data_IF_022988573904
#
_entry.id   IF_022988573904
#
_cell.length_a   1.000
_cell.length_b   1.000
_cell.length_c   1.000
_cell.angle_alpha   90.00
_cell.angle_beta   90.00
_cell.angle_gamma   90.00
#
_symmetry.space_group_name_H-M   'P 1'
#
loop_
_entity.id
_entity.type
_entity.pdbx_description
1 polymer ?
#
# COMPACT_ATOMS: atom_id res chain seq x y z
N UNK A 1 -12.28 -2.05 -4.50
CA UNK A 1 -10.63 -2.16 -4.72
C UNK A 1 -9.59 -3.12 -3.92
N UNK A 2 -9.43 -3.61 -2.50
CA UNK A 2 -8.81 -4.16 -1.72
C UNK A 2 -9.36 -5.67 -2.00
N UNK A 3 -10.37 -5.52 -1.81
CA UNK A 3 -11.07 -7.58 -2.35
C UNK A 3 -10.68 -7.88 -3.62
N UNK A 4 -10.78 -7.11 -4.70
CA UNK A 4 -10.50 -7.10 -5.81
C UNK A 4 -8.71 -7.26 -6.34
N UNK A 5 -8.35 -6.82 -5.27
CA UNK A 5 -6.58 -6.81 -5.83
C UNK A 5 -6.76 -8.11 -4.70
N UNK A 6 -7.30 -8.60 -3.31
CA UNK A 6 -7.08 -9.95 -2.53
C UNK A 6 -7.36 -11.10 -3.84
N UNK A 7 -7.84 -10.91 -4.47
CA UNK A 7 -8.79 -11.98 -5.68
C UNK A 7 -7.03 -12.70 -6.10
N UNK A 8 -6.06 -11.53 -6.70
CA UNK A 8 -4.93 -11.97 -7.26
C UNK A 8 -4.18 -12.49 -6.25
N UNK A 9 -3.92 -12.41 -4.93
CA UNK A 9 -3.24 -12.38 -3.88
C UNK A 9 -2.45 -11.15 -3.66
N UNK A 10 -2.76 -9.99 -4.22
CA UNK A 10 -2.29 -9.25 -3.90
C UNK A 10 -2.84 -8.51 -2.30
N UNK A 11 -1.92 -8.06 -1.29
CA UNK A 11 -2.31 -7.96 0.05
C UNK A 11 -1.95 -6.08 0.23
N UNK A 12 -3.05 -5.69 0.60
CA UNK A 12 -3.74 -4.15 0.59
C UNK A 12 -4.47 -4.00 1.43
N UNK A 13 -3.59 -2.55 2.15
CA UNK A 13 -4.63 -2.12 3.69
C UNK A 13 -5.37 -1.09 3.05
N UNK A 14 -6.06 -0.80 3.55
CA UNK A 14 -7.36 0.70 3.24
C UNK A 14 -7.02 1.33 4.86
N UNK A 15 -6.93 2.53 4.14
CA UNK A 15 -7.06 4.15 4.97
C UNK A 15 -8.50 4.76 4.35
N UNK A 16 -9.00 5.13 5.53
CA UNK A 16 -10.03 6.03 5.44
C UNK A 16 -10.65 6.91 6.76
N UNK A 17 -10.64 8.20 6.30
CA UNK A 17 -11.27 8.93 7.49
C UNK A 17 -12.25 8.85 8.54
N UNK A 18 -13.17 7.82 7.98
CA UNK A 18 -14.00 7.29 8.68
C UNK A 18 -13.96 6.13 10.31
N UNK A 19 -12.64 5.93 9.46
CA UNK A 19 -11.86 4.70 10.88
C UNK A 19 -11.25 5.76 11.98
N UNK A 20 -11.61 5.19 13.26
CA UNK A 20 -10.62 5.62 14.09
C UNK A 20 -9.69 6.08 14.11
N UNK A 21 -8.85 6.57 14.63
CA UNK A 21 -7.15 7.49 14.73
C UNK A 21 -6.71 6.11 15.33
N UNK A 22 -6.79 5.14 16.07
CA UNK A 22 -5.75 4.39 16.71
C UNK A 22 -6.32 2.88 14.94
N UNK A 23 -6.95 3.14 14.44
CA UNK A 23 -6.95 2.13 13.58
C UNK A 23 -6.28 2.57 12.61
N UNK A 24 -6.33 3.92 11.94
CA UNK A 24 -5.83 4.45 11.08
C UNK A 24 -4.04 4.44 11.93
N UNK A 25 -3.53 4.70 12.65
CA UNK A 25 -2.56 4.59 13.17
C UNK A 25 -1.71 3.28 12.72
N UNK A 26 -2.41 2.65 13.09
CA UNK A 26 -2.50 0.86 13.47
C UNK A 26 -1.93 0.31 11.83
N UNK A 27 -2.89 0.98 10.86
CA UNK A 27 -3.09 0.82 9.30
C UNK A 27 -1.22 0.81 9.31
N UNK A 28 -1.19 2.42 9.30
CA UNK A 28 0.24 3.12 8.71
C UNK A 28 0.90 2.51 9.08
N UNK A 29 1.11 1.99 10.61
CA UNK A 29 2.28 1.00 11.32
C UNK A 29 2.89 -0.17 10.30
N UNK A 30 1.45 -0.92 10.02
CA UNK A 30 1.60 -2.16 9.28
C UNK A 30 2.38 -1.64 8.19
N UNK A 31 2.11 -1.06 7.41
CA UNK A 31 2.35 -0.01 6.02
C UNK A 31 3.90 0.02 5.99
N UNK A 32 4.39 0.76 7.09
CA UNK A 32 6.02 1.11 7.43
C UNK A 32 6.43 -0.40 8.45
N UNK A 33 6.17 -0.91 9.07
CA UNK A 33 6.49 -2.46 8.83
C UNK A 33 6.64 -3.51 7.53
N UNK A 34 6.37 -3.06 6.68
CA UNK A 34 6.15 -3.63 5.42
C UNK A 34 5.61 -4.74 5.75
N UNK A 35 4.47 -5.06 6.04
CA UNK A 35 3.56 -5.72 6.39
C UNK A 35 2.90 -5.82 5.15
N UNK A 36 2.42 -4.84 4.53
CA UNK A 36 1.64 -4.49 3.11
C UNK A 36 2.27 -3.62 2.11
N UNK A 37 2.82 -3.92 1.07
CA UNK A 37 3.32 -3.26 -0.26
C UNK A 37 2.41 -2.03 -0.70
N UNK A 38 0.74 -2.25 -0.31
CA UNK A 38 0.15 -0.86 -1.35
C UNK A 38 -0.63 -1.10 0.37
N UNK A 39 -1.40 0.26 0.42
CA UNK A 39 -2.65 1.20 0.93
C UNK A 39 -3.16 1.82 -0.36
N UNK A 40 -4.22 1.67 0.18
CA UNK A 40 -5.85 2.26 -0.50
C UNK A 40 -5.54 3.35 0.20
N UNK A 41 -5.52 4.43 0.15
CA UNK A 41 -6.05 5.87 1.08
C UNK A 41 -7.45 6.24 -0.01
N UNK A 42 -8.21 6.57 0.62
CA UNK A 42 -9.09 7.85 -0.01
C UNK A 42 -8.94 9.21 0.72
N UNK A 43 -9.14 10.33 0.29
CA UNK A 43 -9.09 11.42 0.26
C UNK A 43 -10.09 11.79 1.24
N UNK A 44 -10.36 12.16 2.06
CA UNK A 44 -11.28 13.25 2.83
C UNK A 44 -11.76 14.52 1.56
N UNK A 45 -12.59 14.41 1.10
CA UNK A 45 -12.99 15.86 0.96
C UNK A 45 -13.18 16.79 2.03
N UNK A 46 -12.12 17.78 2.21
CA UNK A 46 -12.55 18.49 3.03
C UNK A 46 -13.91 19.47 2.84
N UNK A 47 -14.87 19.07 3.43
CA UNK A 47 -15.76 19.63 3.25
C UNK A 47 -15.63 20.64 4.72
N UNK A 48 -14.76 21.38 3.94
CA UNK A 48 -14.31 23.04 4.96
C UNK A 48 -15.65 23.36 3.95
N UNK A 49 -16.53 23.89 4.65
CA UNK A 49 -17.16 25.37 3.94
C UNK A 49 -16.34 26.30 4.52
N UNK A 50 -16.33 27.48 3.15
CA UNK A 50 -15.78 28.61 3.32
C UNK A 50 -16.14 29.04 4.83
N UNK A 51 -14.95 28.72 5.72
CA UNK A 51 -15.58 30.13 6.80
C UNK A 51 -14.23 31.08 6.66
N UNK A 52 -14.75 31.84 6.25
CA UNK A 52 -14.58 33.45 6.67
C UNK A 52 -14.05 33.55 8.01
N UNK A 53 -12.83 34.30 7.84
CA UNK A 53 -12.13 34.41 9.15
C UNK A 53 -12.60 34.51 10.42
N UNK A 54 -13.75 34.98 10.75
CA UNK A 54 -14.43 35.61 11.65
C UNK A 54 -15.36 34.60 12.57
N UNK A 55 -15.61 32.94 12.46
CA UNK A 55 -16.72 32.28 13.12
C UNK A 55 -15.42 31.36 13.51
N UNK A 56 -14.26 31.54 13.91
CA UNK A 56 -13.63 30.98 14.80
C UNK A 56 -13.65 30.71 16.43
N UNK A 57 -15.18 30.66 16.83
CA UNK A 57 -15.74 30.54 18.39
C UNK A 57 -17.04 29.40 18.69
N UNK A 58 -17.08 29.22 17.30
CA UNK A 58 -18.60 28.07 17.28
C UNK A 58 -18.63 27.09 16.82
N UNK A 59 -17.44 26.56 16.82
CA UNK A 59 -16.86 24.62 16.95
C UNK A 59 -16.52 23.92 17.92
N UNK A 60 -17.56 24.38 19.08
CA UNK A 60 -17.52 23.00 20.14
C UNK A 60 -17.79 21.76 19.63
N UNK A 61 -16.65 20.83 19.94
CA UNK A 61 -16.53 19.68 19.19
C UNK A 61 -16.32 18.55 18.16
N UNK A 62 -16.28 19.36 17.22
CA UNK A 62 -15.41 19.03 15.72
C UNK A 62 -13.85 18.07 16.23
N UNK A 63 -13.86 16.71 15.85
CA UNK A 63 -12.66 15.67 16.68
C UNK A 63 -11.17 16.84 16.18
N UNK A 64 -10.94 17.08 17.61
CA UNK A 64 -9.45 16.82 17.90
C UNK A 64 -8.58 16.29 17.55
N UNK A 65 -8.95 14.92 16.79
CA UNK A 65 -8.62 13.61 16.52
C UNK A 65 -7.96 13.60 15.20
N UNK A 66 -8.50 14.73 14.29
CA UNK A 66 -8.10 14.60 12.79
C UNK A 66 -6.37 15.62 12.92
N UNK A 67 -6.18 16.46 13.63
CA UNK A 67 -5.02 16.78 14.00
C UNK A 67 -3.61 15.88 13.69
N UNK A 68 -4.30 14.97 14.96
CA UNK A 68 -3.33 13.48 15.13
C UNK A 68 -2.38 12.88 14.08
N UNK A 69 -3.06 13.43 12.18
CA UNK A 69 -2.26 13.35 11.05
C UNK A 69 -1.09 13.97 11.04
N UNK A 70 -0.73 15.19 11.80
CA UNK A 70 0.47 15.69 11.62
C UNK A 70 1.54 15.37 12.66
N UNK A 71 2.11 14.05 11.89
CA UNK A 71 3.45 13.37 12.98
C UNK A 71 3.37 11.85 12.13
N UNK A 72 2.17 11.28 11.43
CA UNK A 72 2.11 10.05 10.95
C UNK A 72 2.64 9.74 9.42
N UNK A 73 3.35 9.61 9.04
CA UNK A 73 3.93 9.45 7.75
C UNK A 73 3.90 8.28 7.13
N UNK A 74 3.96 7.75 5.83
CA UNK A 74 4.41 7.25 4.73
C UNK A 74 5.43 6.86 4.80
N UNK A 75 6.53 5.95 5.58
CA UNK A 75 8.24 5.91 4.81
C UNK A 75 8.37 4.84 3.84
N UNK A 76 9.01 5.05 2.98
CA UNK A 76 9.87 4.70 1.67
C UNK A 76 8.73 4.24 0.72
N UNK A 77 7.32 4.91 0.33
CA UNK A 77 7.06 5.21 -0.69
C UNK A 77 7.47 5.33 -1.48
N UNK A 78 7.47 4.45 -2.82
CA UNK A 78 7.75 4.53 -4.13
C UNK A 78 7.14 5.48 -4.98
N UNK A 79 5.89 4.61 -4.88
CA UNK A 79 5.18 5.18 -6.46
C UNK A 79 3.66 5.25 -6.01
N UNK A 80 3.22 6.24 -6.44
CA UNK A 80 1.82 6.85 -5.95
C UNK A 80 0.93 6.80 -7.59
N UNK A 81 -0.04 6.57 -7.38
CA UNK A 81 -0.71 5.94 -8.23
C UNK A 81 -2.35 6.90 -7.84
N UNK A 82 -2.58 8.10 -8.45
CA UNK A 82 -3.90 8.76 -8.46
C UNK A 82 -4.75 7.69 -9.54
N UNK A 83 -5.60 6.78 -9.00
CA UNK A 83 -6.76 6.07 -9.57
C UNK A 83 -7.98 7.34 -9.42
N UNK A 84 -8.17 8.28 -8.95
CA UNK A 84 -9.43 9.23 -9.13
C UNK A 84 -8.31 10.73 -9.12
N UNK A 85 -8.77 11.76 -10.56
CA UNK A 85 -8.01 12.93 -10.49
C UNK A 85 -8.12 13.71 -9.11
N UNK A 86 -6.90 14.27 -8.19
CA UNK A 86 -7.60 15.49 -7.79
C UNK A 86 -8.19 16.30 -8.05
N UNK A 87 -8.96 16.90 -7.60
CA UNK A 87 -10.26 17.77 -7.53
C UNK A 87 -9.29 19.58 -7.51
N UNK A 88 -8.64 19.76 -6.67
CA UNK A 88 -6.88 20.21 -6.94
C UNK A 88 -5.82 20.95 -6.36
N UNK A 89 -5.34 21.17 -7.28
CA UNK A 89 -3.87 21.71 -7.36
C UNK A 89 -3.18 21.47 -5.62
N UNK A 90 -3.37 21.76 -5.02
CA UNK A 90 -2.86 21.95 -3.71
C UNK A 90 -2.88 20.24 -3.00
N UNK A 91 -4.03 19.42 -3.18
CA UNK A 91 -4.36 17.70 -3.20
C UNK A 91 -3.54 17.22 -3.94
N UNK A 92 -3.36 17.34 -5.67
CA UNK A 92 -2.14 16.97 -5.98
C UNK A 92 -1.17 17.21 -5.79
N UNK A 93 -0.51 18.15 -5.17
CA UNK A 93 0.94 18.21 -4.14
C UNK A 93 1.11 17.38 -2.78
N UNK A 94 0.11 17.70 -2.25
CA UNK A 94 0.18 17.11 -0.83
C UNK A 94 -0.28 15.01 -0.82
N UNK A 95 -0.62 14.80 -2.01
CA UNK A 95 -0.65 13.20 -2.78
C UNK A 95 0.94 13.21 -2.95
N UNK A 96 1.22 13.80 -4.19
CA UNK A 96 2.82 13.33 -4.23
C UNK A 96 4.08 13.70 -3.51
N UNK A 97 3.63 14.74 -2.55
CA UNK A 97 4.57 14.82 -1.18
C UNK A 97 4.97 13.46 -0.09
N UNK A 98 4.19 12.63 -0.63
CA UNK A 98 4.04 11.40 -0.07
C UNK A 98 5.39 10.28 -0.59
N UNK A 99 5.54 10.54 -1.54
CA UNK A 99 6.55 10.16 -2.19
C UNK A 99 7.88 11.02 -2.25
N UNK A 100 9.00 10.14 -2.62
CA UNK A 100 10.31 11.04 -2.86
C UNK A 100 11.00 11.55 -1.73
N UNK A 101 10.66 10.95 -0.43
CA UNK A 101 11.16 11.94 0.89
C UNK A 101 13.04 11.57 0.81
N UNK A 102 14.04 12.31 1.61
CA UNK A 102 14.96 12.45 1.65
C UNK A 102 15.71 11.98 0.60
N UNK A 103 16.60 11.53 0.39
CA UNK A 103 17.28 11.04 -0.80
C UNK A 103 16.86 10.13 -2.18
N UNK A 104 15.94 9.40 -1.87
CA UNK A 104 14.93 8.56 -2.78
C UNK A 104 14.30 9.39 -3.60
N UNK A 105 13.97 8.58 -4.82
CA UNK A 105 13.39 9.30 -6.15
C UNK A 105 12.35 8.43 -5.80
N UNK A 106 11.36 9.21 -6.34
CA UNK A 106 9.69 8.52 -6.89
C UNK A 106 8.98 8.85 -8.11
N UNK A 107 7.81 8.14 -7.91
CA UNK A 107 7.00 8.30 -8.87
C UNK A 107 5.56 8.43 -9.06
N UNK A 108 4.73 9.09 -9.47
CA UNK A 108 3.90 9.83 -9.58
C UNK A 108 2.91 9.60 -10.59
N UNK A 109 1.87 8.50 -10.82
CA UNK A 109 0.93 8.11 -12.60
C UNK A 109 -0.10 8.56 -12.00
N UNK A 110 -1.33 9.23 -12.38
CA UNK A 110 -2.65 9.93 -12.40
C UNK A 110 -3.17 9.23 -13.66
N UNK A 111 -4.69 8.40 -13.34
CA UNK A 111 -5.12 8.36 -14.57
C UNK A 111 -6.39 9.34 -14.51
N UNK A 112 -6.64 9.58 -15.30
CA UNK A 112 -7.31 10.92 -15.56
C UNK A 112 -8.73 10.07 -16.47
N UNK A 113 -9.95 10.60 -16.09
CA UNK A 113 -10.93 10.17 -16.93
C UNK A 113 -11.61 11.09 -17.88
N UNK A 114 -12.25 11.05 -19.01
CA UNK A 114 -12.92 12.18 -20.09
C UNK A 114 -13.69 13.72 -18.88
N UNK A 115 -14.16 13.00 -17.85
CA UNK A 115 -14.75 13.77 -17.18
C UNK A 115 -14.02 14.89 -16.24
N UNK A 116 -12.73 14.37 -15.66
CA UNK A 116 -11.40 15.59 -15.34
C UNK A 116 -10.59 15.70 -15.64
N UNK A 117 -10.98 15.55 -17.14
CA UNK A 117 -9.92 16.38 -18.02
C UNK A 117 -10.03 18.18 -17.69
N UNK A 118 -10.78 18.84 -18.00
CA UNK A 118 -11.07 20.42 -17.46
C UNK A 118 -10.51 20.96 -16.08
N UNK A 119 -10.41 20.08 -15.03
CA UNK A 119 -9.75 19.54 -13.90
C UNK A 119 -8.33 19.56 -14.35
N UNK A 120 -8.00 18.64 -14.91
CA UNK A 120 -6.69 18.64 -15.01
C UNK A 120 -5.97 19.26 -15.75
N UNK A 121 -6.11 19.83 -16.59
CA UNK A 121 -6.23 21.00 -17.25
C UNK A 121 -5.70 22.30 -16.48
N UNK A 122 -6.58 22.63 -15.82
CA UNK A 122 -6.66 23.40 -14.74
C UNK A 122 -4.91 23.30 -13.87
N UNK A 123 -5.23 22.09 -13.44
CA UNK A 123 -3.83 21.77 -12.52
C UNK A 123 -2.51 21.74 -13.00
N UNK A 124 -2.35 21.34 -14.66
CA UNK A 124 -1.45 21.39 -14.90
C UNK A 124 -0.89 22.85 -15.36
N UNK A 125 -1.70 23.76 -15.44
CA UNK A 125 -1.81 25.21 -16.06
C UNK A 125 -1.04 25.60 -14.77
N UNK A 126 -1.82 25.41 -13.30
CA UNK A 126 -1.43 26.10 -12.46
C UNK A 126 0.03 25.90 -11.85
N UNK A 127 0.55 24.38 -11.78
CA UNK A 127 1.78 23.39 -11.65
C UNK A 127 2.68 24.40 -12.75
N UNK A 128 2.49 24.65 -13.94
CA UNK A 128 3.58 24.95 -14.61
C UNK A 128 3.87 26.53 -14.48
N UNK A 129 2.91 27.23 -13.99
CA UNK A 129 2.75 28.61 -13.64
C UNK A 129 3.99 28.63 -12.22
N UNK A 130 3.68 27.70 -11.30
CA UNK A 130 4.38 27.61 -9.96
C UNK A 130 5.73 27.35 -10.48
N UNK A 131 6.05 26.22 -11.14
CA UNK A 131 7.31 25.71 -11.32
C UNK A 131 8.24 26.69 -12.57
N UNK A 132 7.78 27.46 -12.83
CA UNK A 132 8.53 28.66 -13.96
C UNK A 132 9.27 27.54 -14.99
N UNK A 133 8.52 26.46 -15.57
CA UNK A 133 8.99 25.56 -16.52
C UNK A 133 8.83 26.09 -17.77
N UNK A 134 9.10 25.83 -19.13
CA UNK A 134 8.87 25.93 -20.08
C UNK A 134 8.54 24.46 -20.64
N UNK A 135 8.50 23.37 -19.84
CA UNK A 135 8.42 22.08 -19.96
C UNK A 135 7.31 21.47 -19.50
N UNK A 136 6.78 20.60 -20.44
CA UNK A 136 5.03 19.61 -20.05
C UNK A 136 6.00 19.21 -18.59
N UNK A 137 5.02 19.27 -17.65
CA UNK A 137 5.09 18.85 -16.03
C UNK A 137 4.88 17.84 -15.99
N UNK A 138 3.68 17.27 -16.92
CA UNK A 138 2.81 15.92 -17.00
C UNK A 138 3.27 15.04 -18.43
N UNK A 139 4.50 13.75 -18.04
CA UNK A 139 4.38 13.10 -19.57
C UNK A 139 3.41 12.44 -19.37
N UNK A 140 2.69 12.17 -20.78
CA UNK A 140 1.93 10.89 -21.16
C UNK A 140 2.52 9.60 -21.42
N UNK A 141 1.97 8.34 -20.33
CA UNK A 141 2.23 7.41 -19.96
C UNK A 141 1.77 6.34 -21.46
N UNK A 142 2.23 6.30 -22.79
CA UNK A 142 2.39 5.60 -23.60
C UNK A 142 2.44 4.16 -23.50
N UNK A 143 0.80 3.74 -23.10
CA UNK A 143 0.73 2.28 -22.44
C UNK A 143 -0.33 1.60 -23.88
N UNK A 144 0.43 0.18 -24.40
CA UNK A 144 -0.18 -0.21 -25.20
C UNK A 144 -1.83 -0.91 -24.47
N UNK A 145 -2.74 -0.82 -24.81
CA UNK A 145 -3.84 -1.60 -24.12
C UNK A 145 -4.36 -2.66 -24.60
N UNK A 146 -3.97 -2.73 -25.69
CA UNK A 146 -3.79 -4.44 -27.02
C UNK A 146 -3.20 -4.95 -25.59
N UNK A 147 -2.07 -5.18 -25.35
CA UNK A 147 -1.36 -6.21 -24.42
C UNK A 147 -1.80 -6.44 -23.36
N UNK A 148 -3.22 -5.94 -22.88
CA UNK A 148 -4.17 -6.09 -21.67
C UNK A 148 -4.88 -7.33 -21.77
N UNK A 149 -5.19 -7.21 -23.39
CA UNK A 149 -6.45 -8.13 -23.37
C UNK A 149 -6.46 -9.60 -22.95
N UNK A 150 -5.08 -10.03 -22.44
CA UNK A 150 -5.35 -11.34 -22.17
C UNK A 150 -5.54 -11.47 -20.59
N UNK A 151 -5.84 -10.20 -19.95
CA UNK A 151 -5.92 -10.87 -18.83
C UNK A 151 -7.54 -9.79 -18.48
N UNK A 152 -8.32 -9.74 -19.68
CA UNK A 152 -9.59 -8.72 -19.71
C UNK A 152 -10.85 -9.70 -19.15
N UNK A 153 -10.67 -10.78 -19.39
CA UNK A 153 -11.87 -11.88 -19.04
C UNK A 153 -11.13 -12.48 -17.12
N UNK A 154 -9.68 -12.04 -16.97
CA UNK A 154 -9.36 -12.13 -15.64
C UNK A 154 -10.22 -11.49 -14.89
N UNK A 155 -9.77 -10.15 -14.99
CA UNK A 155 -10.23 -9.23 -14.44
C UNK A 155 -11.37 -9.10 -14.15
N UNK A 156 -12.30 -9.24 -15.16
CA UNK A 156 -13.95 -9.45 -15.44
C UNK A 156 -14.43 -10.21 -14.67
N UNK A 157 -13.81 -11.70 -14.20
CA UNK A 157 -14.42 -12.64 -13.14
C UNK A 157 -14.36 -12.28 -11.64
N UNK A 158 -12.86 -11.73 -11.44
CA UNK A 158 -12.72 -11.14 -10.21
C UNK A 158 -13.67 -9.74 -9.97
N UNK A 159 -14.00 -9.18 -11.00
CA UNK A 159 -14.63 -8.03 -10.71
C UNK A 159 -16.44 -8.58 -10.67
N UNK A 160 -16.86 -9.07 -11.08
CA UNK A 160 -18.57 -9.87 -11.07
C UNK A 160 -18.59 -10.52 -9.67
N UNK A 161 -17.10 -10.96 -9.20
CA UNK A 161 -17.52 -11.52 -7.89
C UNK A 161 -17.40 -10.45 -6.69
N UNK A 162 -16.53 -9.43 -6.87
CA UNK A 162 -16.60 -7.93 -6.17
C UNK A 162 -18.09 -7.40 -5.78
N UNK A 163 -19.20 -7.73 -5.51
CA UNK A 163 -20.52 -7.39 -5.18
C UNK A 163 -20.84 -6.96 -3.62
N UNK A 164 -22.01 -5.65 -4.08
CA UNK A 164 -21.56 -4.94 -3.27
C UNK A 164 -22.08 -5.60 -1.50
N UNK A 165 -23.14 -6.55 -1.96
CA UNK A 165 -23.30 -7.73 -0.96
C UNK A 165 -22.02 -8.33 -0.11
N UNK A 166 -21.09 -8.87 -1.16
CA UNK A 166 -19.66 -9.46 -0.49
C UNK A 166 -18.61 -8.20 0.18
N UNK A 167 -18.98 -6.84 -0.02
CA UNK A 167 -18.29 -5.69 0.33
C UNK A 167 -18.85 -5.79 2.11
N UNK A 168 -20.42 -5.61 2.15
CA UNK A 168 -20.81 -5.17 2.98
C UNK A 168 -20.73 -6.33 4.17
N UNK A 169 -20.67 -7.65 3.54
CA UNK A 169 -20.15 -8.57 4.10
C UNK A 169 -19.20 -8.80 5.10
N UNK A 170 -18.03 -8.73 3.81
CA UNK A 170 -16.52 -8.10 4.57
C UNK A 170 -16.41 -7.12 5.38
N UNK A 171 -16.86 -6.09 5.49
CA UNK A 171 -16.78 -4.80 6.14
C UNK A 171 -17.79 -4.62 7.66
N UNK A 172 -18.35 -5.59 7.56
CA UNK A 172 -18.65 -6.33 8.70
C UNK A 172 -18.34 -6.95 9.69
N UNK A 173 -17.63 -8.25 9.16
CA UNK A 173 -16.47 -8.90 8.94
C UNK A 173 -15.31 -7.89 9.90
N UNK A 174 -14.64 -7.03 9.24
CA UNK A 174 -13.57 -5.94 9.82
C UNK A 174 -14.06 -5.34 11.09
N UNK A 175 -15.62 -4.47 10.98
CA UNK A 175 -15.92 -3.76 12.23
C UNK A 175 -15.90 -4.59 13.10
N UNK A 176 -16.72 -6.05 13.19
CA UNK A 176 -16.67 -6.93 14.15
C UNK A 176 -15.24 -7.17 15.21
N UNK A 177 -14.22 -7.45 13.88
CA UNK A 177 -12.88 -7.73 14.67
C UNK A 177 -12.02 -6.34 15.40
N UNK A 178 -12.86 -5.30 14.91
CA UNK A 178 -12.11 -3.68 15.92
C UNK A 178 -13.52 -3.99 16.80
N UNK A 179 -14.14 -3.98 17.04
CA UNK A 179 -15.40 -3.99 17.77
C UNK A 179 -14.31 -4.93 18.99
N UNK A 180 -14.37 -5.79 18.90
CA UNK A 180 -13.54 -6.97 20.05
C UNK A 180 -12.28 -6.55 19.96
N UNK A 181 -11.49 -5.27 19.65
CA UNK A 181 -10.13 -5.17 19.66
C UNK A 181 -10.01 -3.69 20.65
N UNK A 182 -11.57 -3.32 20.54
CA UNK A 182 -11.34 -1.64 21.26
C UNK A 182 -11.47 -2.15 22.33
N UNK A 183 -10.51 -0.94 23.18
CA UNK A 183 -10.19 -1.09 24.49
C UNK A 183 -11.77 -0.46 25.59
N UNK A 184 -11.97 0.58 24.74
CA UNK A 184 -13.18 0.99 25.00
C UNK A 184 -14.23 0.52 25.14
N UNK A 185 -14.09 -0.26 24.27
CA UNK A 185 -15.53 -1.18 24.66
C UNK A 185 -15.41 -3.02 25.06
N UNK A 186 -14.13 -3.36 25.75
CA UNK A 186 -13.82 -4.38 26.47
C UNK A 186 -14.23 -3.98 28.02
N UNK A 187 -14.28 -2.58 28.38
CA UNK A 187 -14.58 -2.59 29.81
C UNK A 187 -16.22 -2.39 29.40
N UNK A 188 -16.84 -2.13 29.04
CA UNK A 188 -18.22 -2.48 28.20
C UNK A 188 -18.91 -4.23 28.08
N UNK A 189 -17.92 -4.54 27.38
CA UNK A 189 -18.26 -6.07 27.71
C UNK A 189 -17.79 -6.94 28.76
N UNK A 190 -17.15 -6.19 29.85
CA UNK A 190 -17.06 -6.92 31.25
C UNK A 190 -18.41 -6.94 32.03
N UNK A 191 -18.97 -5.41 31.69
CA UNK A 191 -20.16 -5.25 32.42
C UNK A 191 -21.07 -5.96 31.58
N UNK A 192 -21.15 -6.40 30.17
CA UNK A 192 -22.25 -6.90 29.71
C UNK A 192 -21.76 -8.21 28.04
N UNK A 193 -21.25 -9.32 29.56
CA UNK A 193 -21.09 -10.46 28.87
C UNK A 193 -21.93 -11.42 27.79
N UNK A 194 -23.12 -11.59 28.05
CA UNK A 194 -23.72 -11.61 27.36
C UNK A 194 -23.88 -11.29 25.34
N UNK A 195 -23.89 -9.85 25.34
CA UNK A 195 -23.26 -9.01 23.90
C UNK A 195 -22.02 -9.50 23.60
N UNK A 196 -21.23 -9.74 24.30
CA UNK A 196 -19.50 -10.56 24.27
C UNK A 196 -20.16 -11.30 23.33
N UNK A 197 -20.57 -12.46 23.70
CA UNK A 197 -21.37 -13.81 23.61
C UNK A 197 -21.86 -13.68 22.40
N UNK A 198 -23.15 -12.74 21.66
CA UNK A 198 -23.75 -12.93 20.68
C UNK A 198 -22.81 -12.20 19.72
N UNK A 199 -21.62 -11.39 19.92
CA UNK A 199 -20.58 -10.97 19.15
C UNK A 199 -20.07 -11.95 18.53
N UNK A 200 -19.44 -12.93 19.65
CA UNK A 200 -18.61 -14.19 19.49
C UNK A 200 -19.43 -15.19 18.55
N UNK A 201 -20.43 -15.39 18.14
CA UNK A 201 -21.63 -16.44 18.23
C UNK A 201 -22.24 -16.15 16.60
N UNK A 202 -21.70 -14.71 16.27
CA UNK A 202 -23.00 -14.12 15.18
C UNK A 202 -22.23 -14.92 13.86
N UNK A 203 -22.65 -15.22 13.13
CA UNK A 203 -22.42 -16.26 11.97
C UNK A 203 -20.79 -15.61 11.08
N UNK A 204 -20.21 -16.47 10.82
CA UNK A 204 -19.11 -15.91 10.46
C UNK A 204 -19.19 -15.85 8.97
N UNK A 205 -19.35 -14.25 8.43
CA UNK A 205 -19.76 -14.29 7.01
C UNK A 205 -18.32 -14.94 6.22
N UNK A 206 -18.65 -15.71 5.47
CA UNK A 206 -17.98 -16.43 4.58
C UNK A 206 -17.48 -14.82 3.55
N UNK A 207 -16.18 -13.83 4.15
CA UNK A 207 -15.99 -13.13 3.25
C UNK A 207 -15.98 -13.85 1.43
N UNK A 208 -15.40 -13.26 0.45
CA UNK A 208 -15.09 -13.73 -0.76
C UNK A 208 -14.26 -14.96 -0.90
N UNK A 209 -14.96 -16.27 -1.06
CA UNK A 209 -13.75 -17.32 -1.38
C UNK A 209 -12.35 -16.77 -2.37
N UNK A 210 -11.49 -16.95 -1.75
CA UNK A 210 -10.23 -17.05 -2.63
C UNK A 210 -10.05 -17.54 -3.68
N UNK A 211 -9.90 -17.46 -4.79
CA UNK A 211 -9.31 -18.24 -5.99
C UNK A 211 -7.94 -18.72 -5.79
N UNK A 212 -7.09 -19.93 -5.58
CA UNK A 212 -5.79 -20.20 -5.52
C UNK A 212 -5.28 -20.14 -7.19
N UNK A 213 -6.21 -20.10 -8.20
CA UNK A 213 -6.13 -20.08 -9.78
C UNK A 213 -5.60 -18.64 -9.89
N UNK A 214 -6.51 -17.45 -9.82
CA UNK A 214 -5.92 -16.24 -9.82
C UNK A 214 -5.24 -15.29 -9.59
N UNK A 215 -4.45 -16.44 -8.62
CA UNK A 215 -3.01 -15.28 -7.92
C UNK A 215 -1.67 -15.65 -9.20
N UNK A 216 -2.00 -16.60 -9.90
CA UNK A 216 -0.98 -17.34 -10.71
C UNK A 216 -1.23 -17.28 -11.99
N UNK A 217 0.14 -16.32 -13.04
CA UNK A 217 -0.35 -15.93 -14.15
C UNK A 217 0.48 -17.06 -15.34
N UNK A 218 0.23 -17.58 -15.89
CA UNK A 218 0.83 -18.42 -17.58
C UNK A 218 1.42 -18.10 -17.84
N UNK A 219 2.63 -18.45 -17.87
CA UNK A 219 3.80 -17.23 -18.59
C UNK A 219 3.62 -16.78 -19.90
N UNK A 220 2.40 -17.69 -20.85
CA UNK A 220 1.95 -17.50 -22.29
C UNK A 220 0.67 -16.41 -22.34
N UNK A 221 0.19 -16.28 -20.91
CA UNK A 221 -0.74 -14.95 -21.10
C UNK A 221 -0.04 -13.71 -20.65
N UNK A 222 1.48 -13.44 -20.27
CA UNK A 222 2.22 -12.38 -20.17
C UNK A 222 2.68 -11.79 -21.55
N UNK A 223 2.30 -10.55 -21.44
CA UNK A 223 2.57 -9.72 -22.58
C UNK A 223 4.45 -9.85 -22.93
N UNK A 224 4.63 -9.44 -24.31
CA UNK A 224 6.80 -9.77 -24.30
C UNK A 224 7.04 -8.75 -23.95
N UNK A 225 6.60 -7.79 -23.65
CA UNK A 225 7.16 -6.41 -22.94
C UNK A 225 7.44 -6.22 -21.77
N UNK A 226 6.38 -7.02 -21.07
CA UNK A 226 6.46 -7.66 -19.53
C UNK A 226 7.14 -8.80 -18.89
N UNK A 227 7.22 -9.81 -19.73
CA UNK A 227 7.98 -10.97 -19.47
C UNK A 227 8.84 -10.66 -18.96
N UNK A 228 10.00 -10.24 -18.96
CA UNK A 228 11.15 -10.07 -18.18
C UNK A 228 11.07 -9.65 -16.75
N UNK A 229 9.91 -8.70 -16.63
CA UNK A 229 9.29 -7.94 -14.88
C UNK A 229 8.89 -9.33 -14.29
N UNK A 230 7.98 -10.04 -15.18
CA UNK A 230 7.25 -11.13 -14.78
C UNK A 230 7.98 -12.35 -14.51
N UNK A 231 9.13 -12.86 -14.43
CA UNK A 231 10.36 -13.47 -14.82
C UNK A 231 10.87 -13.26 -13.06
N UNK A 232 11.10 -11.96 -12.81
CA UNK A 232 11.74 -11.51 -11.77
C UNK A 232 10.98 -11.38 -10.49
N UNK A 233 9.45 -11.15 -10.98
CA UNK A 233 9.06 -11.60 -9.77
C UNK A 233 8.27 -12.89 -9.66
N UNK A 234 8.44 -13.70 -10.20
CA UNK A 234 8.00 -15.10 -9.83
C UNK A 234 9.30 -15.72 -9.45
N UNK A 235 10.65 -15.49 -9.47
CA UNK A 235 12.12 -15.52 -8.81
C UNK A 235 11.75 -15.07 -7.56
N UNK A 236 11.45 -13.62 -7.30
CA UNK A 236 11.46 -13.24 -5.95
C UNK A 236 10.25 -14.02 -5.19
N UNK A 237 9.12 -14.63 -5.18
CA UNK A 237 8.14 -15.14 -5.19
C UNK A 237 8.64 -16.42 -4.48
N UNK A 238 9.89 -17.20 -5.18
CA UNK A 238 10.36 -18.80 -5.26
C UNK A 238 10.88 -18.25 -3.68
N UNK A 239 12.28 -17.69 -4.26
CA UNK A 239 13.16 -16.90 -2.53
C UNK A 239 12.41 -16.96 -1.54
N UNK A 240 11.37 -15.87 -1.39
CA UNK A 240 10.56 -15.71 -0.29
C UNK A 240 9.70 -17.45 0.32
N UNK A 241 9.70 -17.93 -0.49
CA UNK A 241 8.67 -19.55 -0.02
C UNK A 241 9.38 -20.33 0.14
N UNK A 242 11.03 -19.90 -0.34
CA UNK A 242 12.66 -21.14 0.21
C UNK A 242 12.75 -20.66 1.79
N UNK A 243 12.74 -18.99 1.64
CA UNK A 243 13.26 -18.42 2.93
C UNK A 243 12.27 -19.09 4.17
N UNK A 244 10.93 -18.44 3.61
CA UNK A 244 10.25 -19.02 5.01
C UNK A 244 9.82 -20.80 5.30
N UNK A 245 10.14 -21.24 4.18
CA UNK A 245 10.50 -22.82 4.76
C UNK A 245 11.73 -23.13 5.34
N UNK A 246 13.02 -22.24 4.59
CA UNK A 246 14.40 -22.26 5.79
C UNK A 246 14.45 -22.23 7.02
N UNK A 247 13.26 -21.11 7.22
CA UNK A 247 13.65 -20.35 8.90
C UNK A 247 12.55 -21.24 9.82
N UNK A 248 12.73 -22.75 9.45
CA UNK A 248 11.84 -23.65 10.43
C UNK A 248 13.51 -24.35 10.52
N UNK A 249 14.23 -24.24 10.38
CA UNK A 249 15.14 -25.24 10.85
C UNK A 249 16.49 -24.29 11.37
N UNK A 250 16.68 -23.06 12.04
CA UNK A 250 17.52 -22.09 12.53
C UNK A 250 16.90 -21.09 12.45
N UNK A 251 15.98 -21.03 13.70
CA UNK A 251 16.56 -19.92 14.84
C UNK A 251 17.43 -19.89 16.06
N UNK A 252 18.29 -19.43 16.16
CA UNK A 252 19.40 -19.98 17.07
C UNK A 252 19.53 -18.55 17.84
N UNK A 253 19.92 -18.37 18.68
CA UNK A 253 19.30 -16.99 20.03
C UNK A 253 19.73 -15.84 19.78
N UNK A 254 19.53 -14.66 20.42
CA UNK A 254 19.66 -14.24 20.57
C UNK A 254 19.97 -12.88 20.00
N UNK A 255 19.02 -12.17 18.80
CA UNK A 255 19.32 -11.22 18.46
C UNK A 255 18.09 -10.62 17.74
N UNK A 256 18.18 -8.82 18.18
CA UNK A 256 16.66 -7.76 17.85
C UNK A 256 16.85 -8.02 16.59
N UNK A 257 14.97 -8.25 16.29
CA UNK A 257 14.52 -8.54 15.15
C UNK A 257 14.21 -7.31 14.51
N UNK A 258 15.25 -6.97 13.29
CA UNK A 258 15.55 -6.07 12.50
C UNK A 258 14.01 -5.95 12.13
N UNK A 259 13.45 -4.73 11.95
CA UNK A 259 11.93 -3.54 11.30
C UNK A 259 12.03 -4.38 9.52
N UNK A 260 11.49 -5.05 9.27
CA UNK A 260 10.97 -5.29 7.68
C UNK A 260 11.67 -3.65 6.68
N UNK A 261 11.44 -2.62 6.98
CA UNK A 261 12.03 -1.83 6.62
C UNK A 261 13.36 -1.70 6.59
N UNK A 262 14.17 -1.42 7.94
CA UNK A 262 15.45 -1.84 8.25
C UNK A 262 16.05 -2.82 7.56
N UNK A 263 15.09 -4.42 6.87
CA UNK A 263 16.08 -5.07 6.13
C UNK A 263 16.20 -5.24 4.62
N UNK A 264 14.74 -3.96 3.94
CA UNK A 264 14.97 -3.58 3.01
C UNK A 264 15.68 -2.42 2.53
N UNK A 265 15.82 -1.59 3.20
CA UNK A 265 17.20 -0.80 3.38
C UNK A 265 18.41 -1.18 3.38
N UNK A 266 19.07 -2.34 4.36
CA UNK A 266 20.16 -2.87 4.20
C UNK A 266 20.07 -3.52 3.26
N UNK A 267 19.40 -4.24 2.43
CA UNK A 267 19.69 -5.65 1.57
C UNK A 267 19.55 -4.20 0.42
N UNK A 268 19.12 -2.92 0.40
CA UNK A 268 19.02 -2.08 -0.96
C UNK A 268 20.62 -1.70 -0.83
N UNK A 269 21.03 -1.46 0.45
CA UNK A 269 22.33 -0.79 0.76
C UNK A 269 23.34 -2.17 0.52
N UNK A 270 23.52 -3.13 0.67
CA UNK A 270 23.93 -4.30 0.10
C UNK A 270 24.40 -4.74 -1.35
N UNK A 271 23.10 -4.17 -1.93
CA UNK A 271 22.97 -4.66 -3.71
C UNK A 271 24.07 -3.64 -4.02
N UNK A 272 25.73 -4.14 -4.12
CA UNK A 272 26.68 -3.21 -4.91
C UNK A 272 26.21 -2.41 -6.04
N UNK A 273 25.37 -2.57 -6.84
CA UNK A 273 24.67 -2.58 -7.88
C UNK A 273 23.20 -1.43 -7.81
N UNK A 274 22.78 -1.75 -7.02
CA UNK A 274 21.89 -0.37 -6.01
C UNK A 274 22.60 0.34 -5.66
N UNK A 275 23.22 0.14 -4.09
CA UNK A 275 24.19 1.57 -3.76
C UNK A 275 25.09 2.32 -4.14
N UNK A 276 25.33 1.94 -5.61
CA UNK A 276 26.60 1.98 -6.49
C UNK A 276 28.17 1.97 -5.78
N UNK A 277 28.16 1.23 -4.32
CA UNK A 277 29.47 1.48 -3.67
C UNK A 277 30.19 0.16 -3.68
N UNK A 278 30.67 -0.22 -4.47
CA UNK A 278 31.94 -1.31 -5.08
C UNK A 278 32.81 -1.19 -3.54
N UNK A 279 32.97 -2.12 -2.56
CA UNK A 279 34.13 -2.53 -2.09
C UNK A 279 34.71 -3.99 -2.40
N UNK A 280 35.77 -3.20 -3.21
CA UNK A 280 36.43 -4.61 -4.00
C UNK A 280 36.37 -6.01 -3.88
N UNK A 281 36.78 -6.99 -4.78
CA UNK A 281 37.11 -8.34 -4.58
C UNK A 281 37.89 -8.74 -3.01
N UNK A 282 36.69 -9.53 -1.87
CA UNK A 282 37.53 -9.98 -0.94
C UNK A 282 38.71 -11.13 -1.34
N UNK A 283 39.98 -10.95 -1.57
CA UNK A 283 40.88 -12.15 -1.96
C UNK A 283 40.58 -13.53 -1.20
N UNK A 284 39.99 -14.47 -1.32
CA UNK A 284 40.18 -15.51 -0.71
C UNK A 284 41.69 -16.09 -0.15
N UNK A 285 41.74 -16.21 0.81
CA UNK A 285 43.47 -16.13 1.10
C UNK A 285 43.27 -18.20 1.29
N UNK A 286 44.09 -18.48 -0.03
CA UNK A 286 44.10 -19.95 0.23
C UNK A 286 44.84 -20.50 1.49
N UNK A 287 44.43 -21.03 1.42
CA UNK A 287 44.88 -21.74 2.98
C UNK A 287 46.24 -22.16 1.99
N UNK A 288 47.10 -22.40 3.22
CA UNK A 288 49.26 -23.15 2.67
C UNK A 288 49.06 -24.62 2.55
N UNK A 289 49.09 -24.92 1.79
CA UNK A 289 49.42 -26.51 1.59
C UNK A 289 49.58 -27.20 3.03
N UNK A 290 49.30 -28.95 3.27
CA UNK A 290 49.70 -29.79 4.03
C UNK A 290 50.82 -30.04 3.93
N UNK A 291 51.90 -30.24 4.60
CA UNK A 291 52.90 -30.85 4.30
C UNK A 291 53.22 -32.02 4.12
N UNK A 292 53.56 -32.90 3.17
CA UNK A 292 53.74 -33.87 2.01
C UNK A 292 55.11 -34.24 2.75
N UNK A 293 55.72 -35.25 3.91
CA UNK A 293 56.58 -36.35 3.34
C UNK A 293 57.71 -34.95 4.99
#
# INVERSE_FOLDING_TARGET
>A
LRMFLGQYGISSCILNSELPVTSRLHIIDQFNDGLYDIIIASDEQTLEPYTSDDDAEKIGNRDKESGVARGIDFQFVSNIINFDFPVDINSYIHRVGRTARGENQGTALSLVSVAEMPVFEEVEEKLQALMMSESKVFKDFKFKIDDLDGFRYRVRDAWFRCTALAVRDVRKKELRQELMRSQQLQCYFEDNPKELQVLKHAKSSHGLPHINHLKNIPYYNVPKNLKAVAQVAISRWKDNRNEAKGKSMRANKSGRRLKHSERRFLAKQADPLRSMKFSGFKKKKFGKNKKFS
#
